data_IF_400255697192
#
_entry.id   IF_400255697192
#
_cell.length_a   1.000
_cell.length_b   1.000
_cell.length_c   1.000
_cell.angle_alpha   90.00
_cell.angle_beta   90.00
_cell.angle_gamma   90.00
#
_symmetry.space_group_name_H-M   'P 1'
#
loop_
_entity.id
_entity.type
_entity.pdbx_description
1 polymer ?
#
# COMPACT_ATOMS: atom_id res chain seq x y z
N UNK A 1 6.25 45.96 -57.65
CA UNK A 1 5.34 44.43 -57.60
C UNK A 1 6.52 44.01 -56.20
N UNK A 2 6.49 44.34 -54.76
CA UNK A 2 6.85 43.62 -53.51
C UNK A 2 5.90 42.52 -53.09
N UNK A 3 6.38 41.16 -53.37
CA UNK A 3 6.10 40.33 -52.82
C UNK A 3 6.58 39.98 -51.60
N UNK A 4 5.58 40.21 -50.38
CA UNK A 4 6.07 40.46 -48.94
C UNK A 4 5.65 38.55 -48.71
N UNK A 5 7.26 37.87 -48.40
CA UNK A 5 6.73 36.95 -47.79
C UNK A 5 6.64 36.40 -46.32
N UNK A 6 5.70 36.32 -45.66
CA UNK A 6 5.54 36.29 -44.30
C UNK A 6 6.18 34.92 -43.58
N UNK A 7 6.54 35.13 -43.20
CA UNK A 7 7.47 33.74 -42.02
C UNK A 7 6.35 33.54 -41.09
N UNK A 8 5.82 32.32 -41.36
CA UNK A 8 5.18 31.62 -39.96
C UNK A 8 5.73 30.69 -39.59
N UNK A 9 6.56 31.40 -38.24
CA UNK A 9 7.63 30.60 -37.35
C UNK A 9 6.37 29.33 -36.55
N UNK A 10 5.94 28.70 -36.54
CA UNK A 10 4.99 27.66 -35.63
C UNK A 10 5.86 27.06 -34.08
N UNK A 11 5.85 28.11 -33.30
CA UNK A 11 6.28 27.51 -32.25
C UNK A 11 5.52 25.98 -31.55
N UNK A 12 6.22 25.26 -31.78
CA UNK A 12 5.52 24.02 -31.17
C UNK A 12 5.91 24.05 -29.83
N UNK A 13 5.41 24.18 -28.71
CA UNK A 13 5.31 24.06 -27.57
C UNK A 13 5.24 22.76 -27.49
N UNK A 14 6.54 22.09 -27.23
CA UNK A 14 6.67 20.79 -26.89
C UNK A 14 6.63 20.68 -25.03
N UNK A 15 5.17 20.09 -25.08
CA UNK A 15 4.53 20.26 -23.56
C UNK A 15 5.24 18.71 -23.10
N UNK A 16 6.07 18.81 -22.34
CA UNK A 16 6.64 17.62 -22.10
C UNK A 16 6.45 17.73 -20.54
N UNK A 17 4.87 16.28 -20.84
CA UNK A 17 4.04 16.03 -19.35
C UNK A 17 5.20 14.96 -18.77
N UNK A 18 5.62 15.61 -17.91
CA UNK A 18 6.74 14.75 -17.17
C UNK A 18 5.46 14.45 -15.89
N UNK A 19 5.41 13.15 -16.70
CA UNK A 19 4.71 12.08 -15.76
C UNK A 19 5.44 11.87 -14.49
N UNK A 20 5.22 12.14 -13.83
CA UNK A 20 6.01 12.18 -12.57
C UNK A 20 5.82 10.40 -11.92
N UNK A 21 6.88 9.85 -12.59
CA UNK A 21 7.21 8.41 -12.02
C UNK A 21 6.95 8.47 -10.73
N UNK A 22 5.89 7.35 -10.62
CA UNK A 22 5.44 7.31 -8.75
C UNK A 22 6.62 6.33 -8.40
N UNK A 23 7.13 6.68 -6.79
CA UNK A 23 7.67 5.38 -6.17
C UNK A 23 7.87 4.26 -6.49
N UNK A 24 8.69 3.62 -6.75
CA UNK A 24 9.04 2.02 -7.11
C UNK A 24 8.14 1.76 -5.52
N UNK A 25 7.33 0.71 -5.48
CA UNK A 25 7.12 -0.24 -4.94
C UNK A 25 7.69 -1.38 -4.25
N UNK A 26 8.24 -1.78 -3.39
CA UNK A 26 8.78 -3.12 -2.62
C UNK A 26 7.82 -4.39 -2.45
N UNK A 27 6.48 -4.17 -2.44
CA UNK A 27 5.74 -5.11 -2.85
C UNK A 27 4.23 -4.40 -3.41
N UNK A 28 3.99 -5.42 -4.59
CA UNK A 28 2.37 -5.18 -4.83
C UNK A 28 1.59 -6.64 -4.81
N UNK A 29 0.50 -6.95 -4.23
CA UNK A 29 -0.44 -7.79 -4.17
C UNK A 29 -1.60 -7.33 -4.91
N UNK A 30 -1.71 -7.45 -5.84
CA UNK A 30 -2.98 -7.06 -6.88
C UNK A 30 -4.47 -7.94 -6.82
N UNK A 31 -3.87 -9.55 -6.01
CA UNK A 31 -5.12 -10.32 -6.05
C UNK A 31 -5.78 -11.00 -7.41
N UNK A 32 -4.88 -10.75 -8.73
CA UNK A 32 -5.79 -11.06 -10.08
C UNK A 32 -5.36 -12.47 -10.39
N UNK A 33 -4.93 -13.41 -9.49
CA UNK A 33 -4.85 -14.98 -10.05
C UNK A 33 -6.23 -15.26 -10.04
N UNK A 34 -7.13 -15.16 -9.31
CA UNK A 34 -8.05 -15.56 -8.97
C UNK A 34 -8.36 -17.44 -8.89
N UNK A 35 -7.52 -17.79 -8.30
CA UNK A 35 -7.43 -19.69 -8.04
C UNK A 35 -5.63 -20.11 -7.23
N UNK A 36 -5.61 -21.12 -6.47
CA UNK A 36 -4.29 -21.91 -5.88
C UNK A 36 -4.06 -20.88 -4.49
N UNK A 37 -3.24 -21.13 -3.92
CA UNK A 37 -2.52 -20.85 -2.99
C UNK A 37 -1.13 -19.76 -3.00
N UNK A 38 -1.25 -19.46 -4.14
CA UNK A 38 0.26 -18.19 -4.21
C UNK A 38 -0.47 -16.70 -4.35
N UNK A 39 -0.44 -15.98 -4.00
CA UNK A 39 -0.51 -14.25 -3.99
C UNK A 39 0.57 -13.87 -4.72
N UNK A 40 0.61 -13.51 -5.74
CA UNK A 40 2.42 -13.07 -6.83
C UNK A 40 2.51 -11.63 -6.26
N UNK A 41 3.39 -11.44 -5.99
CA UNK A 41 4.35 -10.14 -5.90
C UNK A 41 4.42 -9.62 -7.45
N UNK A 42 3.53 -8.54 -7.67
CA UNK A 42 3.68 -8.05 -8.91
C UNK A 42 5.16 -6.43 -9.27
N UNK A 43 6.25 -6.67 -8.08
CA UNK A 43 7.15 -5.70 -8.19
C UNK A 43 7.97 -6.22 -8.41
N UNK A 44 9.15 -5.77 -8.40
CA UNK A 44 10.61 -5.49 -8.83
C UNK A 44 11.02 -6.84 -7.98
N UNK A 45 10.45 -7.03 -6.71
CA UNK A 45 11.00 -7.61 -5.51
C UNK A 45 11.00 -9.09 -5.31
N UNK A 46 9.76 -9.84 -5.43
CA UNK A 46 9.54 -10.89 -5.67
C UNK A 46 8.69 -11.77 -4.07
N UNK A 47 8.39 -10.78 -3.67
CA UNK A 47 7.84 -10.78 -2.22
C UNK A 47 6.56 -11.47 -2.45
N UNK A 48 6.27 -12.85 -2.89
CA UNK A 48 5.28 -13.64 -3.56
C UNK A 48 4.85 -14.29 -2.14
N UNK A 49 3.03 -14.19 -1.63
CA UNK A 49 2.27 -14.73 -1.07
C UNK A 49 2.15 -16.03 -0.64
N UNK A 50 1.81 -16.62 0.40
CA UNK A 50 0.88 -18.08 0.38
C UNK A 50 -0.20 -17.66 1.03
N UNK A 51 -1.22 -18.38 0.90
CA UNK A 51 -2.76 -18.56 1.08
C UNK A 51 -2.78 -19.41 2.54
N UNK A 52 -2.74 -19.29 3.39
CA UNK A 52 -3.27 -20.02 4.81
C UNK A 52 -4.70 -20.61 4.63
N UNK A 53 -4.91 -21.60 5.02
CA UNK A 53 -6.76 -21.88 5.29
C UNK A 53 -7.49 -21.88 4.17
N UNK A 54 -8.66 -21.55 4.21
CA UNK A 54 -9.72 -21.27 3.41
C UNK A 54 -9.87 -19.83 3.13
N UNK A 55 -9.15 -19.02 2.57
CA UNK A 55 -9.72 -17.79 2.06
C UNK A 55 -9.99 -17.94 0.59
N UNK A 56 -11.03 -17.16 0.16
CA UNK A 56 -11.64 -17.30 -1.25
C UNK A 56 -11.60 -16.12 -2.37
N UNK A 57 -11.33 -16.57 -3.47
CA UNK A 57 -11.53 -15.36 -4.78
C UNK A 57 -12.58 -15.10 -4.66
N UNK A 58 -12.80 -13.72 -4.84
CA UNK A 58 -14.38 -13.20 -4.87
C UNK A 58 -13.98 -11.97 -6.31
N UNK A 59 -15.31 -11.32 -6.51
CA UNK A 59 -14.85 -10.12 -7.21
C UNK A 59 -14.45 -8.78 -6.54
N UNK A 60 -13.26 -8.24 -6.80
CA UNK A 60 -12.45 -7.12 -6.47
C UNK A 60 -12.92 -5.84 -6.52
N UNK A 61 -12.28 -4.49 -6.10
CA UNK A 61 -12.79 -3.29 -6.06
C UNK A 61 -12.17 -3.21 -7.98
N UNK A 62 -11.03 -3.84 -8.27
CA UNK A 62 -10.46 -3.81 -9.85
C UNK A 62 -10.42 -5.92 -9.83
N UNK A 63 -10.73 -6.11 -10.91
CA UNK A 63 -10.47 -7.36 -10.91
C UNK A 63 -11.12 -8.34 -9.98
N UNK A 64 -10.04 -8.87 -9.62
CA UNK A 64 -10.42 -10.33 -8.63
C UNK A 64 -9.80 -9.67 -7.04
N UNK A 65 -10.04 -10.74 -6.24
CA UNK A 65 -10.26 -9.72 -4.58
C UNK A 65 -9.59 -11.71 -3.98
N UNK A 66 -9.26 -11.70 -2.78
CA UNK A 66 -9.16 -12.20 -2.00
C UNK A 66 -9.92 -11.51 -0.54
N UNK A 67 -11.09 -12.93 -0.13
CA UNK A 67 -12.13 -12.81 1.00
C UNK A 67 -11.14 -13.77 1.76
N UNK A 68 -10.88 -13.12 3.34
CA UNK A 68 -10.49 -13.88 4.57
C UNK A 68 -12.16 -13.98 5.53
N UNK A 69 -12.38 -14.96 5.77
CA UNK A 69 -13.14 -15.66 6.66
C UNK A 69 -13.09 -15.40 7.93
N UNK A 70 -12.18 -14.36 8.32
CA UNK A 70 -11.90 -13.94 9.76
C UNK A 70 -11.99 -15.19 10.98
N UNK A 71 -11.82 -16.14 10.66
CA UNK A 71 -11.50 -17.72 12.10
C UNK A 71 -10.03 -17.86 12.21
N UNK A 72 -10.18 -18.69 13.00
CA UNK A 72 -8.54 -19.24 12.91
C UNK A 72 -8.21 -19.98 11.83
N UNK A 73 -6.56 -19.57 11.78
CA UNK A 73 -5.61 -20.14 10.30
C UNK A 73 -6.31 -19.21 9.65
N UNK A 74 -7.03 -18.50 9.22
CA UNK A 74 -7.06 -18.04 7.73
C UNK A 74 -6.69 -16.15 7.23
N UNK A 75 -5.40 -16.53 6.87
CA UNK A 75 -4.44 -15.19 6.34
C UNK A 75 -3.96 -15.54 5.05
N UNK A 76 -3.14 -14.87 4.86
CA UNK A 76 -1.79 -14.81 4.39
C UNK A 76 -0.53 -14.16 4.78
N UNK A 77 0.55 -15.23 4.25
CA UNK A 77 1.60 -14.81 4.88
C UNK A 77 2.82 -14.95 4.00
N UNK A 78 3.45 -13.59 3.87
CA UNK A 78 4.39 -13.60 2.91
C UNK A 78 6.05 -13.35 3.63
N UNK A 79 6.92 -14.52 3.52
CA UNK A 79 8.45 -14.26 4.04
C UNK A 79 8.69 -12.77 4.25
N UNK A 80 9.41 -12.80 5.24
CA UNK A 80 10.56 -11.80 5.97
C UNK A 80 11.49 -11.61 4.38
N UNK A 81 11.82 -10.61 4.43
CA UNK A 81 12.93 -9.74 2.91
C UNK A 81 13.52 -8.86 3.65
N UNK A 82 14.75 -8.15 3.09
CA UNK A 82 15.14 -6.67 2.81
C UNK A 82 14.28 -6.39 2.57
N UNK A 83 13.56 -6.24 1.74
CA UNK A 83 13.25 -5.53 0.51
C UNK A 83 11.49 -4.84 1.42
N UNK A 84 11.02 -5.41 2.04
CA UNK A 84 9.69 -5.13 3.50
C UNK A 84 10.43 -4.80 4.47
N UNK A 85 11.57 -4.46 4.92
CA UNK A 85 12.41 -3.65 6.32
C UNK A 85 12.80 -2.59 5.53
N UNK A 86 12.31 -1.44 5.11
CA UNK A 86 12.46 0.29 5.20
C UNK A 86 12.69 0.77 6.41
N UNK A 87 14.17 1.52 6.06
CA UNK A 87 14.48 1.82 7.40
C UNK A 87 13.86 3.26 7.81
N UNK A 88 13.93 3.96 6.77
CA UNK A 88 13.26 5.83 7.04
C UNK A 88 11.88 5.90 6.25
N UNK A 89 11.35 5.68 5.68
CA UNK A 89 9.90 6.05 4.74
C UNK A 89 9.49 4.64 4.80
N UNK A 90 7.80 4.69 4.72
CA UNK A 90 7.55 3.31 4.29
C UNK A 90 5.74 4.63 3.64
N UNK A 91 5.11 3.76 2.70
CA UNK A 91 3.82 3.80 2.54
C UNK A 91 3.24 2.30 2.74
N UNK A 92 1.94 2.33 3.37
CA UNK A 92 1.47 1.04 3.31
C UNK A 92 0.05 0.70 2.68
N UNK A 93 -0.61 0.56 1.80
CA UNK A 93 -2.07 0.75 1.29
C UNK A 93 -2.42 -0.48 1.04
N UNK A 94 -3.57 -0.45 0.98
CA UNK A 94 -5.07 -1.71 0.19
C UNK A 94 -6.21 -0.78 -0.15
N UNK A 95 -6.83 -2.08 -0.76
CA UNK A 95 -8.33 -1.71 -0.63
C UNK A 95 -9.27 -2.63 0.37
N UNK A 96 -10.25 -2.53 0.95
CA UNK A 96 -10.65 -3.49 1.81
C UNK A 96 -12.29 -3.14 1.51
N UNK A 97 -12.95 -4.68 1.81
CA UNK A 97 -14.28 -4.30 1.94
C UNK A 97 -14.45 -5.15 3.33
N UNK A 98 -14.56 -4.59 4.42
CA UNK A 98 -14.90 -4.95 5.53
C UNK A 98 -16.07 -6.12 6.25
N UNK A 99 -16.51 -6.64 6.65
CA UNK A 99 -17.47 -7.13 7.35
C UNK A 99 -17.89 -6.60 8.81
N UNK A 100 -19.59 -6.47 9.18
CA UNK A 100 -19.22 -5.85 10.08
C UNK A 100 -18.76 -6.85 11.32
N UNK A 101 -18.26 -7.70 11.34
CA UNK A 101 -17.77 -8.18 12.36
C UNK A 101 -16.32 -8.25 12.94
N UNK A 102 -15.75 -7.62 11.84
CA UNK A 102 -14.54 -6.86 11.47
C UNK A 102 -14.32 -5.50 12.15
N UNK A 103 -15.16 -4.67 12.50
CA UNK A 103 -15.08 -3.38 12.66
C UNK A 103 -15.97 -3.03 13.61
N UNK A 104 -16.33 -4.00 14.73
CA UNK A 104 -16.81 -4.00 15.76
C UNK A 104 -16.10 -4.31 17.14
N UNK A 105 -14.12 -5.21 17.05
CA UNK A 105 -13.22 -5.58 17.90
C UNK A 105 -11.90 -4.70 17.21
N UNK A 106 -10.65 -5.79 17.53
CA UNK A 106 -9.39 -4.71 16.64
C UNK A 106 -9.48 -6.32 15.31
N UNK A 107 -9.27 -5.54 14.25
CA UNK A 107 -8.94 -6.41 13.47
C UNK A 107 -7.63 -5.77 12.81
N UNK A 108 -6.60 -6.87 12.28
CA UNK A 108 -5.03 -6.47 11.50
C UNK A 108 -5.54 -6.64 10.04
N UNK A 109 -5.39 -5.47 9.55
CA UNK A 109 -5.58 -5.54 8.14
C UNK A 109 -4.07 -6.22 7.37
N UNK A 110 -3.18 -5.92 7.69
CA UNK A 110 -1.92 -6.10 7.23
C UNK A 110 -0.82 -5.34 8.77
N UNK A 111 0.27 -6.46 8.57
CA UNK A 111 0.92 -6.23 9.69
C UNK A 111 2.26 -7.63 9.59
N UNK A 112 3.66 -6.79 10.05
CA UNK A 112 4.45 -6.80 10.34
C UNK A 112 5.08 -6.71 11.77
N UNK A 113 4.20 -7.74 12.29
CA UNK A 113 4.04 -7.31 13.97
C UNK A 113 3.68 -8.71 14.32
N UNK A 114 4.03 -8.60 16.01
CA UNK A 114 3.64 -9.80 16.82
C UNK A 114 3.09 -9.33 18.18
N UNK A 115 1.95 -9.97 18.88
CA UNK A 115 1.00 -9.62 19.71
C UNK A 115 2.25 -8.95 21.30
N UNK A 116 2.96 -10.29 21.44
CA UNK A 116 3.75 -10.20 22.68
C UNK A 116 5.14 -10.85 22.63
N UNK A 117 5.47 -9.89 21.49
CA UNK A 117 7.33 -9.84 20.62
C UNK A 117 7.23 -8.51 20.58
N UNK A 118 7.11 -7.18 22.28
CA UNK A 118 7.31 -5.98 21.32
C UNK A 118 8.84 -5.44 20.53
N UNK A 119 9.72 -6.51 21.01
CA UNK A 119 11.19 -6.16 20.05
C UNK A 119 11.07 -7.23 19.19
N UNK A 120 9.85 -7.26 18.12
CA UNK A 120 9.63 -7.52 17.21
C UNK A 120 8.66 -7.21 16.11
N UNK A 121 8.19 -5.87 16.89
CA UNK A 121 7.14 -5.24 16.28
C UNK A 121 7.60 -3.96 15.24
N UNK A 122 7.25 -3.88 13.96
CA UNK A 122 7.77 -3.08 13.14
C UNK A 122 6.65 -2.25 12.29
N UNK A 123 5.72 -2.58 12.13
CA UNK A 123 4.76 -1.74 11.21
C UNK A 123 3.20 -2.31 10.75
N UNK A 124 2.08 -1.57 10.77
CA UNK A 124 1.10 -2.15 10.13
C UNK A 124 0.33 -1.47 9.93
N UNK A 125 -1.23 -1.94 9.33
CA UNK A 125 -2.48 -0.93 9.81
C UNK A 125 -3.73 -2.18 10.57
N UNK A 126 -4.47 -1.14 11.13
CA UNK A 126 -5.84 -2.44 11.95
C UNK A 126 -6.76 -1.09 11.61
N UNK A 127 -7.86 -1.91 11.93
CA UNK A 127 -9.47 -1.50 12.80
C UNK A 127 -9.42 -1.50 13.60
N UNK A 128 -10.08 -0.49 14.92
CA UNK A 128 -9.96 -0.68 15.80
C UNK A 128 -11.79 -0.80 16.55
N UNK A 129 -12.40 -0.92 17.28
CA UNK A 129 -13.54 -1.16 18.01
C UNK A 129 -14.65 0.16 17.51
N UNK A 130 -13.97 0.97 17.04
CA UNK A 130 -14.89 2.74 16.75
C UNK A 130 -14.57 2.69 15.22
N UNK A 131 -14.33 1.74 14.67
CA UNK A 131 -14.13 2.09 13.10
C UNK A 131 -13.23 2.69 12.78
N UNK A 132 -12.22 2.89 13.70
CA UNK A 132 -11.04 3.86 13.52
C UNK A 132 -9.39 3.08 12.92
N UNK A 133 -9.21 3.64 12.04
CA UNK A 133 -7.90 3.09 11.59
C UNK A 133 -7.07 3.35 12.09
N UNK A 134 -5.90 2.86 12.18
CA UNK A 134 -5.07 3.20 13.04
C UNK A 134 -3.61 2.90 12.42
N UNK A 135 -2.38 3.75 11.41
CA UNK A 135 -1.34 3.35 11.13
C UNK A 135 -0.10 3.06 12.58
N UNK A 136 0.43 1.86 12.46
CA UNK A 136 1.14 1.56 13.49
C UNK A 136 2.31 1.40 12.82
N UNK A 137 3.53 2.21 13.36
CA UNK A 137 5.16 2.27 13.33
C UNK A 137 5.40 2.17 14.43
N UNK A 138 6.07 0.97 14.95
CA UNK A 138 6.78 0.66 16.11
C UNK A 138 8.43 0.54 15.75
N UNK A 139 9.19 2.12 16.13
CA UNK A 139 10.92 2.46 15.58
C UNK A 139 11.62 1.50 16.65
N UNK A 140 10.84 0.73 17.45
CA UNK A 140 11.58 0.13 19.14
C UNK A 140 11.72 0.57 19.81
N UNK A 141 10.94 1.64 20.52
CA UNK A 141 11.23 2.64 21.78
C UNK A 141 9.74 3.22 22.15
N UNK A 142 9.14 3.31 21.11
CA UNK A 142 7.78 4.34 21.09
C UNK A 142 6.69 3.74 20.45
N UNK A 143 5.62 2.95 19.76
CA UNK A 143 5.06 3.58 18.95
C UNK A 143 4.37 4.38 17.86
N UNK A 144 4.78 4.89 16.92
CA UNK A 144 3.93 6.09 16.42
C UNK A 144 2.62 5.12 15.76
N UNK A 145 1.92 6.01 16.52
CA UNK A 145 0.61 5.84 15.66
C UNK A 145 -0.22 6.66 15.05
N UNK A 146 -0.51 6.62 13.86
CA UNK A 146 -1.46 7.51 13.25
C UNK A 146 -3.14 7.10 13.18
N UNK A 147 -3.78 8.02 13.72
CA UNK A 147 -5.47 7.84 14.12
C UNK A 147 -6.08 8.22 13.18
N UNK A 148 -7.20 7.82 12.88
CA UNK A 148 -8.25 8.16 11.99
C UNK A 148 -9.43 8.62 13.30
N UNK A 149 -10.46 9.45 12.60
CA UNK A 149 -11.56 9.70 13.33
C UNK A 149 -12.55 8.24 13.18
N UNK A 150 -13.97 8.10 13.49
CA UNK A 150 -14.40 6.67 13.18
C UNK A 150 -14.80 7.07 11.93
N UNK A 151 -14.68 6.00 10.90
CA UNK A 151 -14.85 6.27 9.29
C UNK A 151 -15.48 5.05 8.83
N UNK A 152 -14.42 3.64 9.40
CA UNK A 152 -14.80 2.96 8.27
C UNK A 152 -16.36 1.68 8.28
N UNK A 153 -16.88 1.71 7.41
CA UNK A 153 -18.09 1.37 6.86
C UNK A 153 -18.01 -0.46 6.47
N UNK A 154 -19.11 -1.33 7.16
CA UNK A 154 -18.70 -2.41 6.57
C UNK A 154 -19.67 -2.70 4.93
N UNK A 155 -19.35 -4.14 4.50
CA UNK A 155 -19.73 -3.89 3.54
C UNK A 155 -19.48 -2.92 2.03
N UNK A 156 -18.84 -2.45 2.37
CA UNK A 156 -18.11 -1.68 1.18
C UNK A 156 -16.75 -1.01 0.62
N UNK A 157 -16.32 -1.29 -0.38
CA UNK A 157 -15.16 -1.44 -1.22
C UNK A 157 -14.52 0.52 -0.28
N UNK A 158 -13.19 -0.08 0.56
CA UNK A 158 -12.92 1.73 1.26
C UNK A 158 -11.34 1.55 0.47
N UNK A 159 -10.45 2.36 0.19
CA UNK A 159 -8.97 2.26 0.22
C UNK A 159 -8.44 3.19 1.60
N UNK A 160 -7.20 2.50 2.46
CA UNK A 160 -6.58 2.77 3.56
C UNK A 160 -5.28 2.85 3.06
N UNK A 161 -4.74 3.88 3.12
CA UNK A 161 -3.26 4.05 3.30
C UNK A 161 -2.59 5.04 4.05
N UNK A 162 -1.73 4.07 4.69
CA UNK A 162 -0.69 4.98 5.65
C UNK A 162 0.99 5.48 5.38
N UNK A 163 1.24 6.39 5.74
CA UNK A 163 2.68 7.04 5.48
C UNK A 163 3.15 7.12 6.30
N UNK A 164 4.74 7.26 6.77
CA UNK A 164 5.68 7.46 7.71
C UNK A 164 6.94 7.88 7.47
N UNK A 165 7.27 9.05 7.71
CA UNK A 165 9.14 9.51 7.24
C UNK A 165 9.50 9.75 8.57
N UNK A 166 10.58 8.81 8.85
CA UNK A 166 11.87 9.19 10.49
C UNK A 166 12.15 10.50 10.75
N UNK A 167 12.53 11.35 9.04
CA UNK A 167 13.28 12.25 9.24
C UNK A 167 11.97 13.76 9.90
N UNK A 168 10.65 13.61 8.52
CA UNK A 168 10.17 14.51 9.48
C UNK A 168 9.54 14.65 10.47
N UNK A 169 9.12 12.70 10.91
CA UNK A 169 8.24 12.61 11.89
C UNK A 169 6.76 12.47 11.99
N UNK A 170 6.62 12.39 10.34
CA UNK A 170 5.33 12.61 9.79
C UNK A 170 4.58 11.55 10.02
N UNK A 171 3.59 10.63 10.50
CA UNK A 171 2.81 9.89 10.59
C UNK A 171 0.98 10.19 10.13
N UNK A 172 0.48 9.60 8.70
CA UNK A 172 -0.25 10.24 7.81
C UNK A 172 -1.38 9.25 7.73
N UNK A 173 -2.78 9.24 8.01
CA UNK A 173 -3.61 8.02 7.39
C UNK A 173 -4.44 9.05 6.61
N UNK A 174 -4.90 8.03 5.30
CA UNK A 174 -5.89 7.99 4.41
C UNK A 174 -6.98 7.68 4.19
N UNK A 175 -7.89 7.89 4.04
CA UNK A 175 -9.02 7.27 3.34
C UNK A 175 -10.04 7.87 2.21
N UNK A 176 -9.82 6.63 1.42
CA UNK A 176 -10.11 7.22 -0.05
C UNK A 176 -9.23 7.94 -0.63
N UNK A 177 -8.15 7.78 -0.61
CA UNK A 177 -7.04 9.23 -1.10
C UNK A 177 -7.13 10.29 0.03
N UNK A 178 -7.86 10.66 0.91
CA UNK A 178 -8.05 11.73 1.66
C UNK A 178 -7.14 11.52 2.71
N UNK A 179 -5.90 12.89 3.42
CA UNK A 179 -5.81 12.85 4.44
C UNK A 179 -6.76 12.96 5.82
N UNK A 180 -6.78 12.29 6.71
CA UNK A 180 -8.41 11.89 7.78
C UNK A 180 -6.95 11.78 8.97
N UNK A 181 -6.11 12.08 9.42
CA UNK A 181 -5.00 12.46 10.20
C UNK A 181 -5.45 12.89 11.37
N UNK A 182 -6.73 12.16 12.50
CA UNK A 182 -6.81 12.97 13.98
C UNK A 182 -5.78 13.41 14.54
N UNK A 183 -4.99 12.46 14.72
CA UNK A 183 -3.78 12.24 16.16
C UNK A 183 -3.05 11.54 15.35
N UNK A 184 -1.63 12.05 16.12
CA UNK A 184 -0.41 11.22 16.24
C UNK A 184 0.25 10.66 17.55
N UNK A 185 0.33 9.62 18.18
CA UNK A 185 1.32 9.36 19.42
C UNK A 185 2.92 9.55 19.15
N UNK A 186 3.14 10.51 19.76
CA UNK A 186 5.49 10.74 19.44
C UNK A 186 5.74 10.23 20.29
N UNK A 187 6.86 9.10 20.02
CA UNK A 187 8.20 9.58 19.91
C UNK A 187 8.81 8.18 19.09
N UNK A 188 8.66 9.53 17.54
CA UNK A 188 9.28 8.63 16.87
C UNK A 188 10.75 8.43 16.35
N UNK A 189 11.01 7.61 15.18
CA UNK A 189 12.71 7.52 15.01
C UNK A 189 12.50 6.56 13.92
N UNK A 190 13.94 6.32 13.82
CA UNK A 190 13.91 5.12 12.33
C UNK A 190 13.23 4.06 12.47
N UNK A 191 12.56 3.38 11.20
CA UNK A 191 11.60 2.27 11.61
C UNK A 191 12.90 1.16 11.80
N UNK A 192 12.36 -0.04 12.23
CA UNK A 192 12.89 -1.36 12.66
C UNK A 192 13.08 -2.20 11.50
N UNK A 193 14.29 -2.80 11.28
CA UNK A 193 14.37 -4.23 10.65
C UNK A 193 14.37 -5.14 11.99
N UNK A 194 13.47 -5.57 11.28
CA UNK A 194 12.72 -7.02 11.93
C UNK A 194 13.11 -8.35 10.92
N UNK A 195 12.60 -9.02 11.87
CA UNK A 195 12.85 -10.66 11.29
C UNK A 195 11.28 -11.73 10.87
N UNK A 196 10.02 -10.30 10.99
CA UNK A 196 8.73 -10.78 11.53
C UNK A 196 8.30 -11.52 9.96
N UNK A 197 7.44 -12.03 9.60
CA UNK A 197 7.04 -12.20 8.72
C UNK A 197 5.84 -11.37 8.18
N UNK A 198 5.10 -10.69 6.77
CA UNK A 198 4.63 -9.75 6.74
C UNK A 198 3.21 -10.80 6.44
N UNK A 199 2.12 -10.02 7.73
CA UNK A 199 0.70 -11.17 7.25
C UNK A 199 -0.49 -10.37 6.94
N UNK A 200 -1.19 -10.77 6.04
CA UNK A 200 -2.29 -10.25 5.92
C UNK A 200 -3.42 -10.81 6.28
N UNK A 201 -4.14 -9.83 7.18
CA UNK A 201 -5.43 -10.30 8.10
C UNK A 201 -5.72 -10.93 8.85
N UNK A 202 -4.30 -11.18 9.70
CA UNK A 202 -4.20 -11.86 11.04
C UNK A 202 -2.66 -10.80 12.46
N UNK A 203 -3.26 -10.77 13.41
CA UNK A 203 -1.73 -10.38 14.37
C UNK A 203 -1.47 -11.55 15.18
N UNK A 204 -0.68 -12.20 14.96
CA UNK A 204 -0.07 -13.43 15.23
C UNK A 204 -0.21 -13.62 16.32
N UNK A 205 -0.02 -14.94 16.83
CA UNK A 205 -0.38 -15.17 18.36
C UNK A 205 -1.75 -14.52 18.96
N UNK A 206 -2.88 -13.85 18.18
CA UNK A 206 -3.97 -13.44 18.94
C UNK A 206 -5.57 -14.04 18.35
N UNK A 207 -6.69 -14.10 18.89
CA UNK A 207 -7.45 -14.30 18.07
C UNK A 207 -7.87 -12.48 17.41
N UNK A 208 -7.25 -11.79 16.82
CA UNK A 208 -7.31 -10.77 15.88
C UNK A 208 -7.23 -11.09 14.42
N UNK A 209 -8.58 -11.97 13.71
CA UNK A 209 -8.66 -12.05 12.67
C UNK A 209 -9.64 -11.13 11.80
N UNK A 210 -9.03 -10.61 10.72
CA UNK A 210 -9.72 -9.93 9.70
C UNK A 210 -10.78 -10.61 8.84
N UNK A 211 -11.96 -10.48 8.50
CA UNK A 211 -13.18 -10.52 7.83
C UNK A 211 -13.33 -9.58 6.92
N UNK A 212 -13.27 -10.41 5.59
CA UNK A 212 -13.93 -9.26 4.58
C UNK A 212 -12.83 -9.65 3.41
N UNK A 213 -13.38 -9.03 2.17
CA UNK A 213 -12.24 -8.73 0.97
C UNK A 213 -11.39 -8.12 1.16
N UNK A 214 -10.21 -8.36 0.68
CA UNK A 214 -9.03 -7.19 0.21
C UNK A 214 -8.47 -7.39 -1.09
N UNK A 215 -7.85 -6.28 -1.69
CA UNK A 215 -7.75 -6.21 -3.10
C UNK A 215 -6.37 -4.76 -3.05
N UNK A 216 -6.04 -5.22 -4.21
CA UNK A 216 -4.46 -3.64 -4.60
C UNK A 216 -4.09 -3.42 -3.13
N UNK A 217 -3.30 -4.36 -2.32
CA UNK A 217 -2.60 -4.28 -1.14
C UNK A 217 -1.00 -3.62 -2.10
N UNK A 218 -0.69 -2.95 -1.01
CA UNK A 218 1.05 -2.75 -1.83
C UNK A 218 2.09 -1.91 -0.19
N UNK A 219 2.99 -2.15 -0.52
CA UNK A 219 4.41 -1.47 -0.11
C UNK A 219 5.28 -0.66 -0.93
N UNK A 220 5.33 0.64 -0.39
CA UNK A 220 6.81 1.33 -0.95
C UNK A 220 7.32 1.77 0.31
N UNK A 221 9.03 1.91 0.14
CA UNK A 221 9.81 2.38 1.45
C UNK A 221 9.96 3.57 0.91
N UNK A 222 9.27 4.65 0.25
CA UNK A 222 8.97 5.88 0.11
C UNK A 222 7.61 6.13 0.94
N UNK A 223 8.00 7.26 1.42
CA UNK A 223 6.48 8.07 2.29
C UNK A 223 5.93 8.81 0.89
N UNK A 224 4.97 8.27 0.13
CA UNK A 224 4.28 8.78 -0.80
C UNK A 224 3.34 10.30 -0.44
N UNK A 225 3.52 11.32 -1.46
CA UNK A 225 2.97 12.27 -1.17
C UNK A 225 1.12 12.59 -1.68
N UNK A 226 0.41 13.06 -0.76
CA UNK A 226 -1.46 13.01 -0.87
C UNK A 226 -1.40 13.20 -2.40
N UNK A 227 -1.10 13.64 -2.72
CA UNK A 227 -1.20 13.30 -4.69
C UNK A 227 -1.17 12.03 -5.17
N UNK A 228 -0.36 11.53 -5.05
CA UNK A 228 0.16 10.41 -5.49
C UNK A 228 -0.71 8.95 -5.02
N UNK A 229 -1.05 8.85 -3.45
CA UNK A 229 -2.33 8.52 -2.94
C UNK A 229 -3.69 8.69 -3.94
N UNK A 230 -4.08 9.88 -3.86
CA UNK A 230 -5.24 10.49 -4.47
C UNK A 230 -4.98 9.43 -5.84
N UNK A 231 -4.01 9.74 -6.96
CA UNK A 231 -3.83 9.12 -7.99
C UNK A 231 -4.00 7.62 -8.19
N UNK A 232 -3.31 6.89 -7.12
CA UNK A 232 -3.45 5.18 -7.01
C UNK A 232 -4.92 5.04 -6.57
N UNK A 233 -5.02 5.73 -5.95
CA UNK A 233 -6.63 5.33 -5.01
C UNK A 233 -7.83 5.56 -6.60
N UNK A 234 -7.84 6.38 -7.34
CA UNK A 234 -8.71 7.21 -8.56
C UNK A 234 -8.46 5.43 -9.07
N UNK A 235 -7.34 5.27 -9.76
CA UNK A 235 -6.66 4.71 -10.83
C UNK A 235 -6.20 2.56 -10.87
N UNK A 236 -6.32 2.95 -9.68
CA UNK A 236 -5.74 1.44 -9.26
C UNK A 236 -4.25 1.10 -9.18
N UNK A 237 -3.48 0.18 -8.53
CA UNK A 237 -2.29 0.41 -8.38
C UNK A 237 -1.30 0.06 -9.61
N UNK A 238 -1.91 -1.21 -10.36
CA UNK A 238 -1.97 -1.89 -12.13
C UNK A 238 -1.93 -0.66 -12.72
N UNK A 239 -2.48 0.82 -12.60
CA UNK A 239 -2.65 1.51 -13.85
C UNK A 239 -1.75 2.81 -13.85
N UNK A 240 -1.54 2.67 -12.01
CA UNK A 240 -1.12 3.97 -11.87
C UNK A 240 0.46 3.74 -11.72
N UNK A 241 0.95 2.82 -11.17
CA UNK A 241 2.51 2.24 -10.45
C UNK A 241 2.82 1.64 -11.57
N UNK A 242 2.22 0.09 -12.33
CA UNK A 242 2.86 -0.99 -12.93
C UNK A 242 2.94 -0.21 -15.00
N UNK A 243 1.90 0.06 -14.82
CA UNK A 243 1.68 0.70 -16.22
C UNK A 243 2.63 1.84 -16.42
N UNK A 244 3.24 2.53 -15.82
CA UNK A 244 3.89 3.78 -15.69
C UNK A 244 5.36 3.27 -15.60
N UNK A 245 5.87 2.15 -14.97
CA UNK A 245 7.46 1.77 -15.26
C UNK A 245 7.63 1.27 -16.64
N UNK A 246 6.51 0.79 -17.31
CA UNK A 246 7.20 0.20 -18.50
C UNK A 246 7.32 1.33 -20.03
N UNK A 247 6.14 2.33 -20.05
CA UNK A 247 6.25 3.75 -20.51
C UNK A 247 8.14 4.29 -20.33
N UNK A 248 8.15 4.64 -18.81
CA UNK A 248 9.63 5.06 -18.41
C UNK A 248 11.19 3.65 -19.28
N UNK A 249 10.46 2.58 -19.06
CA UNK A 249 11.80 1.63 -19.81
C UNK A 249 11.63 1.80 -21.46
N UNK A 250 10.20 2.01 -22.18
CA UNK A 250 11.04 2.26 -23.44
C UNK A 250 11.42 3.65 -23.79
N UNK A 251 11.15 4.92 -22.75
CA UNK A 251 11.75 5.93 -23.18
C UNK A 251 13.29 5.83 -23.45
N UNK A 252 13.54 5.06 -22.10
CA UNK A 252 15.31 4.82 -21.85
C UNK A 252 15.82 4.19 -22.99
N UNK A 253 15.10 3.15 -23.86
CA UNK A 253 15.67 2.37 -25.16
C UNK A 253 15.47 3.32 -26.06
N UNK A 254 14.70 4.00 -26.19
CA UNK A 254 14.16 4.92 -27.77
C UNK A 254 15.44 6.15 -27.64
N UNK A 255 15.70 6.18 -26.52
CA UNK A 255 17.04 7.12 -26.18
C UNK A 255 18.12 6.31 -26.54
N UNK A 256 18.63 5.45 -26.22
CA UNK A 256 20.03 4.91 -26.38
C UNK A 256 19.87 4.37 -27.89
N UNK A 257 18.93 3.86 -28.37
CA UNK A 257 19.28 4.20 -29.92
C UNK A 257 19.23 5.25 -31.04
N UNK A 258 19.30 6.29 -30.34
CA UNK A 258 19.47 7.47 -30.99
C UNK A 258 20.87 7.95 -31.19
N UNK A 259 22.14 7.32 -30.23
CA UNK A 259 23.56 7.44 -29.86
C UNK A 259 24.48 6.14 -30.54
N UNK A 260 23.46 6.26 -31.63
CA UNK A 260 24.49 5.05 -32.68
C UNK A 260 24.19 5.92 -34.20
#
# INVERSE_FOLDING_TARGET
MKVLVLSFTSLFLLCTLATAVLAKPVGIWLFEEGKGDVVSDSSESGNDGKIVGKAEWVEGKFGKALSLPGTVGNYVTIPDSPTLNPMKQITMMLWIKPDAASITNQSRLFSKDLCCDAANREYGIQIINDKTCVLIIDPGAKNVLGWSKPIISPDKWQHLAGTYDSKTRQAIVYYNGEDITAKVDDAGGDLKDGPTPLLLGYYADTAHWYKGAMDDVAIFDTALRAGEIAKIYQAGLQRSVLVVSVYGKLAVTWGASKNK
#
